data_IF_734096498376
#
_entry.id   IF_734096498376
#
_cell.length_a   1.000
_cell.length_b   1.000
_cell.length_c   1.000
_cell.angle_alpha   90.00
_cell.angle_beta   90.00
_cell.angle_gamma   90.00
#
_symmetry.space_group_name_H-M   'P 1'
#
loop_
_entity.id
_entity.type
_entity.pdbx_description
1 polymer ?
#
# COMPACT_ATOMS: atom_id res chain seq x y z
N UNK A 1 14.65 29.05 -4.60
CA UNK A 1 15.58 27.62 -4.74
C UNK A 1 15.58 27.31 -5.84
N UNK A 2 16.81 27.13 -6.71
CA UNK A 2 16.95 27.30 -7.90
C UNK A 2 16.31 26.16 -8.76
N UNK A 3 15.90 27.24 -9.49
CA UNK A 3 14.65 26.55 -10.88
C UNK A 3 14.98 24.97 -11.46
N UNK A 4 16.35 25.17 -11.81
CA UNK A 4 16.52 23.82 -12.30
C UNK A 4 16.55 22.55 -11.22
N UNK A 5 16.93 22.68 -10.29
CA UNK A 5 16.83 21.49 -9.19
C UNK A 5 15.61 21.05 -8.89
N UNK A 6 14.38 22.01 -9.15
CA UNK A 6 13.06 21.88 -9.19
C UNK A 6 12.38 20.97 -9.91
N UNK A 7 12.85 21.32 -11.01
CA UNK A 7 12.25 20.47 -12.12
C UNK A 7 12.78 19.06 -12.12
N UNK A 8 14.18 18.99 -11.94
CA UNK A 8 14.70 17.32 -11.32
C UNK A 8 13.79 16.81 -10.68
N UNK A 9 13.97 17.33 -9.73
CA UNK A 9 12.84 16.93 -8.31
C UNK A 9 11.89 16.34 -8.48
N UNK A 10 10.99 16.97 -9.36
CA UNK A 10 9.69 16.33 -10.18
C UNK A 10 9.37 14.95 -10.84
N UNK A 11 11.25 14.62 -11.20
CA UNK A 11 10.91 13.46 -11.60
C UNK A 11 11.74 12.38 -10.45
N UNK A 12 11.92 12.86 -9.26
CA UNK A 12 12.36 12.16 -8.35
C UNK A 12 10.93 11.44 -7.69
N UNK A 13 11.01 10.29 -7.35
CA UNK A 13 9.90 8.97 -6.76
C UNK A 13 9.76 9.67 -5.46
N UNK A 14 11.06 10.60 -4.42
CA UNK A 14 10.96 11.14 -3.11
C UNK A 14 9.81 12.39 -3.05
N UNK A 15 9.65 12.79 -4.47
CA UNK A 15 8.23 14.01 -4.27
C UNK A 15 7.19 14.09 -4.59
N UNK A 16 6.64 12.84 -5.32
CA UNK A 16 5.99 12.35 -5.28
C UNK A 16 5.36 11.02 -3.55
N UNK A 17 6.29 10.54 -3.37
CA UNK A 17 5.73 10.16 -2.13
C UNK A 17 5.51 10.77 -0.71
N UNK A 18 6.69 11.99 -1.02
CA UNK A 18 6.19 13.49 0.01
C UNK A 18 5.28 14.06 -0.12
N UNK A 19 4.55 14.28 -1.38
CA UNK A 19 3.18 14.86 -1.67
C UNK A 19 2.22 14.24 -1.26
N UNK A 20 2.72 12.90 -1.35
CA UNK A 20 1.13 11.75 -0.78
C UNK A 20 1.10 11.54 0.38
N UNK A 21 2.31 11.41 1.39
CA UNK A 21 2.54 11.35 2.54
C UNK A 21 2.03 13.06 3.07
N UNK A 22 2.28 13.95 2.60
CA UNK A 22 2.07 14.89 3.25
C UNK A 22 0.09 15.75 3.25
N UNK A 23 -0.33 15.32 1.62
CA UNK A 23 -1.79 15.46 1.52
C UNK A 23 -2.61 14.18 2.89
N UNK A 24 -2.10 13.30 2.80
CA UNK A 24 -2.29 12.26 3.89
C UNK A 24 -2.29 13.10 5.59
N UNK A 25 -0.80 13.24 5.90
CA UNK A 25 -0.47 13.88 7.40
C UNK A 25 -1.12 15.75 7.32
N UNK A 26 -0.83 16.48 6.52
CA UNK A 26 -0.99 18.01 6.98
C UNK A 26 -2.42 18.48 5.98
N UNK A 27 -3.59 17.58 5.33
CA UNK A 27 -4.37 18.55 4.84
C UNK A 27 -5.81 17.77 5.12
N UNK A 28 -5.66 16.46 6.40
CA UNK A 28 -7.07 15.91 6.67
C UNK A 28 -7.27 15.56 5.42
N UNK A 29 -6.43 14.68 4.68
CA UNK A 29 -7.06 13.11 3.97
C UNK A 29 -7.70 12.16 4.50
N UNK A 30 -9.07 12.45 5.26
CA UNK A 30 -9.36 11.45 6.31
C UNK A 30 -9.79 10.55 5.83
N UNK A 31 -9.98 8.99 6.87
CA UNK A 31 -9.68 7.91 5.64
C UNK A 31 -11.10 7.75 4.68
N UNK A 32 -11.38 8.63 3.66
CA UNK A 32 -12.04 8.54 2.49
C UNK A 32 -10.50 8.47 1.72
N UNK A 33 -9.59 8.98 1.48
CA UNK A 33 -8.28 8.63 1.00
C UNK A 33 -7.34 7.46 1.05
N UNK A 34 -7.26 7.40 2.16
CA UNK A 34 -6.79 6.26 2.59
C UNK A 34 -6.94 4.63 2.58
N UNK A 35 -8.74 4.81 2.59
CA UNK A 35 -8.98 3.68 2.71
C UNK A 35 -9.28 3.06 1.69
N UNK A 36 -9.16 2.97 0.49
CA UNK A 36 -9.09 2.00 -0.75
C UNK A 36 -7.78 1.21 -0.90
N UNK A 37 -6.77 2.34 -0.10
CA UNK A 37 -5.37 1.58 -0.24
C UNK A 37 -5.24 0.36 1.03
N UNK A 38 -5.72 0.92 2.08
CA UNK A 38 -5.94 0.11 3.35
C UNK A 38 -6.85 -1.41 3.13
N UNK A 39 -7.88 -1.36 2.32
CA UNK A 39 -8.94 -2.28 1.55
C UNK A 39 -8.37 -3.50 0.77
N UNK A 40 -7.21 -2.62 -0.23
CA UNK A 40 -6.55 -2.87 -1.35
C UNK A 40 -5.39 -4.24 -0.01
N UNK A 41 -4.69 -4.00 0.37
CA UNK A 41 -3.44 -4.72 1.14
C UNK A 41 -4.21 -5.60 2.33
N UNK A 42 -5.43 -5.04 2.88
CA UNK A 42 -6.45 -6.29 3.77
C UNK A 42 -7.07 -7.62 2.60
N UNK A 43 -7.71 -7.15 1.23
CA UNK A 43 -8.09 -8.19 0.21
C UNK A 43 -7.08 -9.17 0.10
N UNK A 44 -5.66 -8.06 -0.62
CA UNK A 44 -4.74 -9.21 -0.81
C UNK A 44 -4.16 -10.30 0.65
N UNK A 45 -4.07 -9.64 1.59
CA UNK A 45 -3.58 -10.81 2.62
C UNK A 45 -4.92 -11.32 3.28
N UNK A 46 -5.94 -11.40 2.67
CA UNK A 46 -6.72 -12.22 2.94
C UNK A 46 -6.84 -13.41 1.80
N UNK A 47 -7.02 -12.65 0.52
CA UNK A 47 -6.54 -14.09 -0.47
C UNK A 47 -5.48 -14.85 -0.33
N UNK A 48 -3.84 -14.16 0.34
CA UNK A 48 -3.17 -15.02 0.68
C UNK A 48 -3.14 -16.05 1.64
N UNK A 49 -4.01 -16.01 2.55
CA UNK A 49 -4.35 -16.25 3.95
C UNK A 49 -4.96 -17.09 3.53
N UNK A 50 -6.60 -17.08 3.13
CA UNK A 50 -6.81 -18.22 2.45
C UNK A 50 -6.64 -19.10 2.02
N UNK A 51 -5.77 -18.64 1.10
CA UNK A 51 -4.71 -20.04 -0.37
C UNK A 51 -4.04 -20.75 0.76
N UNK A 52 -2.68 -20.19 2.27
CA UNK A 52 -2.06 -20.83 3.00
C UNK A 52 -3.19 -21.40 3.87
N UNK A 53 -4.05 -21.29 4.26
CA UNK A 53 -4.93 -21.90 5.54
C UNK A 53 -5.44 -23.31 4.69
N UNK A 54 -6.23 -23.02 3.15
CA UNK A 54 -6.45 -24.14 2.01
C UNK A 54 -5.60 -25.20 1.89
N UNK A 55 -3.88 -24.48 1.56
CA UNK A 55 -3.22 -25.53 1.22
C UNK A 55 -2.87 -26.25 2.33
N UNK A 56 -2.78 -25.81 3.79
CA UNK A 56 -2.35 -26.09 4.77
C UNK A 56 -3.70 -27.45 5.37
N UNK A 57 -4.88 -26.99 5.47
CA UNK A 57 -5.82 -28.28 5.69
C UNK A 57 -5.73 -29.27 4.38
N UNK A 58 -5.21 -28.80 3.80
CA UNK A 58 -5.12 -30.39 2.71
C UNK A 58 -4.07 -30.85 2.76
N UNK A 59 -2.63 -30.10 3.49
CA UNK A 59 -1.68 -30.85 3.99
C UNK A 59 -2.14 -31.88 4.91
N UNK A 60 -2.37 -31.35 5.84
CA UNK A 60 -2.64 -32.05 7.20
C UNK A 60 -3.79 -33.23 7.02
N UNK A 61 -4.81 -33.21 6.09
CA UNK A 61 -5.63 -34.23 5.36
C UNK A 61 -5.17 -35.27 5.05
N UNK A 62 -3.98 -35.21 4.21
CA UNK A 62 -3.27 -36.00 3.19
C UNK A 62 -2.11 -36.80 4.05
N UNK A 63 -1.66 -36.34 5.07
CA UNK A 63 -0.93 -36.99 6.13
C UNK A 63 -1.24 -38.01 7.41
N UNK A 64 -2.80 -37.37 7.55
CA UNK A 64 -3.39 -38.42 8.43
C UNK A 64 -4.21 -39.64 7.45
#
# INVERSE_FOLDING_TARGET
MPEILQAIMQFAPSTHFVTFAQAILYRGAGFDVVWPHYAAVSIIGAVFFIAALARLRKSITLIM
#
